data_IF_400187967417
#
_entry.id   IF_400187967417
#
_cell.length_a   1.000
_cell.length_b   1.000
_cell.length_c   1.000
_cell.angle_alpha   90.00
_cell.angle_beta   90.00
_cell.angle_gamma   90.00
#
_symmetry.space_group_name_H-M   'P 1'
#
loop_
_entity.id
_entity.type
_entity.pdbx_description
1 polymer ?
#
# COMPACT_ATOMS: atom_id res chain seq x y z
N UNK A 1 6.84 -6.28 -18.72
CA UNK A 1 6.15 -6.16 -17.46
C UNK A 1 7.68 -6.04 -16.77
N UNK A 2 7.74 -4.63 -15.72
CA UNK A 2 8.51 -4.05 -15.11
C UNK A 2 8.46 -4.84 -13.47
N UNK A 3 9.54 -4.94 -12.84
CA UNK A 3 10.03 -5.59 -11.23
C UNK A 3 10.20 -4.97 -10.79
N UNK A 4 9.32 -4.87 -9.78
CA UNK A 4 9.21 -4.26 -8.51
C UNK A 4 10.05 -5.06 -7.10
N UNK A 5 10.58 -4.03 -6.00
CA UNK A 5 10.44 -4.85 -5.01
C UNK A 5 9.73 -4.09 -3.89
N UNK A 6 8.76 -4.71 -3.22
CA UNK A 6 7.97 -4.12 -1.95
C UNK A 6 8.97 -4.31 -0.90
N UNK A 7 9.37 -3.47 0.15
CA UNK A 7 9.81 -3.34 1.21
C UNK A 7 8.64 -2.47 2.00
N UNK A 8 8.15 -4.14 2.75
CA UNK A 8 7.26 -3.67 4.30
C UNK A 8 7.96 -3.71 5.18
N UNK A 9 8.29 -3.00 6.04
CA UNK A 9 8.52 -2.89 7.43
C UNK A 9 9.10 -3.56 8.63
N UNK A 10 7.83 -4.01 8.58
CA UNK A 10 7.36 -4.91 9.66
C UNK A 10 8.54 -6.59 9.25
N UNK A 11 8.63 -6.50 8.39
CA UNK A 11 9.80 -7.35 7.76
C UNK A 11 10.71 -7.14 6.68
N UNK A 12 12.27 -6.67 7.19
CA UNK A 12 13.49 -5.97 6.04
C UNK A 12 13.87 -6.66 5.49
N UNK A 13 13.82 -8.43 5.42
CA UNK A 13 14.15 -9.26 5.14
C UNK A 13 13.53 -10.27 3.95
N UNK A 14 12.43 -9.67 3.67
CA UNK A 14 11.03 -10.18 3.18
C UNK A 14 11.17 -8.98 2.10
N UNK A 15 12.29 -9.09 1.23
CA UNK A 15 12.27 -8.78 -0.54
C UNK A 15 11.33 -9.40 -1.00
N UNK A 16 10.28 -8.96 -1.20
CA UNK A 16 9.15 -9.64 -2.88
C UNK A 16 9.29 -9.01 -3.32
N UNK A 17 9.27 -10.01 -4.94
CA UNK A 17 9.23 -9.27 -6.15
C UNK A 17 7.98 -9.24 -6.91
N UNK A 18 7.26 -7.89 -6.95
CA UNK A 18 6.27 -7.93 -8.09
C UNK A 18 6.28 -7.70 -9.17
N UNK A 19 5.49 -7.60 -10.02
CA UNK A 19 5.27 -7.25 -11.46
C UNK A 19 4.57 -6.42 -11.15
N UNK A 20 4.98 -5.21 -12.00
CA UNK A 20 4.10 -3.75 -11.89
C UNK A 20 3.18 -3.88 -13.68
N UNK A 21 1.96 -3.13 -13.90
CA UNK A 21 1.73 -2.60 -14.90
C UNK A 21 0.58 -1.28 -14.80
N UNK A 22 0.79 -0.67 -15.88
CA UNK A 22 0.05 0.42 -15.94
C UNK A 22 -1.20 0.07 -16.49
N UNK A 23 -2.39 0.51 -16.07
CA UNK A 23 -4.02 0.12 -16.29
C UNK A 23 -4.22 1.63 -16.60
N UNK A 24 -5.53 1.84 -17.16
CA UNK A 24 -6.35 3.01 -17.26
C UNK A 24 -6.38 3.60 -16.16
N UNK A 25 -6.52 5.42 -17.03
CA UNK A 25 -6.61 5.99 -15.84
C UNK A 25 -6.26 6.01 -14.30
N UNK A 26 -4.98 6.08 -14.65
CA UNK A 26 -3.76 6.39 -13.36
C UNK A 26 -3.80 5.49 -12.69
N UNK A 27 -4.26 4.28 -12.70
CA UNK A 27 -4.29 3.12 -12.04
C UNK A 27 -3.14 2.48 -12.32
N UNK A 28 -2.36 1.58 -11.27
CA UNK A 28 -1.28 0.99 -11.36
C UNK A 28 -1.74 -0.28 -10.48
N UNK A 29 -1.13 -1.56 -11.28
CA UNK A 29 -1.17 -2.80 -10.25
C UNK A 29 0.01 -3.17 -10.39
N UNK A 30 0.39 -4.15 -9.04
CA UNK A 30 1.40 -4.78 -8.78
C UNK A 30 0.81 -6.07 -8.13
N UNK A 31 1.77 -7.22 -8.69
CA UNK A 31 1.24 -8.33 -7.77
C UNK A 31 2.79 -9.05 -7.95
N UNK A 32 2.73 -9.83 -6.96
CA UNK A 32 4.12 -10.75 -6.36
C UNK A 32 3.87 -11.71 -6.94
N UNK A 33 5.51 -12.07 -7.51
CA UNK A 33 5.88 -13.31 -8.72
C UNK A 33 5.82 -14.90 -7.43
N UNK A 34 5.86 -14.32 -6.07
CA UNK A 34 5.97 -15.69 -5.41
C UNK A 34 4.75 -16.42 -5.10
N UNK A 35 3.52 -15.63 -4.47
CA UNK A 35 2.53 -15.51 -4.58
C UNK A 35 1.39 -14.76 -4.72
N UNK A 36 0.87 -14.81 -6.13
CA UNK A 36 -0.17 -13.71 -6.90
C UNK A 36 -1.11 -13.55 -6.29
N UNK A 37 -1.78 -13.67 -4.59
CA UNK A 37 -2.62 -13.51 -4.26
C UNK A 37 -2.49 -12.29 -3.41
N UNK A 38 -1.13 -12.09 -3.50
CA UNK A 38 -0.55 -10.94 -2.60
C UNK A 38 -0.47 -9.47 -4.14
N UNK A 39 -1.03 -9.15 -4.08
CA UNK A 39 -0.97 -7.56 -4.89
C UNK A 39 -1.98 -6.70 -4.12
N UNK A 40 -0.82 -5.26 -4.64
CA UNK A 40 -1.74 -4.33 -4.47
C UNK A 40 -1.65 -3.28 -5.74
N UNK A 41 -3.24 -2.50 -5.79
CA UNK A 41 -3.58 -1.72 -6.96
C UNK A 41 -3.54 -0.11 -5.97
N UNK A 42 -2.99 0.65 -6.97
CA UNK A 42 -2.82 2.68 -6.41
C UNK A 42 -3.45 3.00 -7.57
N UNK A 43 -4.56 4.23 -7.36
CA UNK A 43 -4.81 5.01 -8.08
C UNK A 43 -4.61 6.83 -7.91
N UNK A 44 -3.68 7.17 -8.54
CA UNK A 44 -3.84 8.26 -8.43
C UNK A 44 -4.70 9.31 -8.69
N UNK A 45 -5.00 10.09 -7.60
CA UNK A 45 -6.77 10.98 -7.94
C UNK A 45 -5.79 12.18 -7.95
N UNK A 46 -5.02 13.16 -7.42
CA UNK A 46 -4.28 14.21 -7.45
C UNK A 46 -3.01 13.97 -7.02
N UNK A 47 -1.99 15.16 -6.30
CA UNK A 47 -1.08 15.12 -5.99
C UNK A 47 -1.30 14.93 -4.46
N UNK A 48 -0.28 13.96 -3.53
CA UNK A 48 -0.61 13.78 -2.43
C UNK A 48 -1.52 13.16 -1.91
N UNK A 49 -2.57 12.60 -3.21
CA UNK A 49 -3.63 11.89 -2.77
C UNK A 49 -3.69 10.83 -3.71
N UNK A 50 -4.11 9.68 -3.37
CA UNK A 50 -4.13 8.25 -3.70
C UNK A 50 -5.42 7.60 -3.12
N UNK A 51 -5.83 6.57 -3.94
CA UNK A 51 -6.65 5.44 -3.32
C UNK A 51 -5.71 4.32 -3.69
N UNK A 52 -5.60 3.03 -2.53
CA UNK A 52 -5.09 2.10 -2.37
C UNK A 52 -5.94 0.89 -2.62
N UNK A 53 -5.43 -0.34 -2.89
CA UNK A 53 -6.26 -1.64 -2.29
C UNK A 53 -5.05 -2.41 -1.86
N UNK A 54 -4.66 -3.08 -1.15
CA UNK A 54 -3.63 -4.26 -0.78
C UNK A 54 -4.45 -5.42 -0.16
N UNK A 55 -4.06 -6.78 -1.40
CA UNK A 55 -4.76 -7.79 -1.24
C UNK A 55 -3.54 -8.82 -0.34
N UNK A 56 -3.65 -9.64 0.24
CA UNK A 56 -3.14 -10.94 0.85
C UNK A 56 -4.05 -11.76 1.27
N UNK A 57 -3.26 -13.41 1.19
CA UNK A 57 -4.08 -14.33 1.75
C UNK A 57 -4.77 -13.79 3.29
N UNK A 58 -4.11 -13.18 3.70
CA UNK A 58 -4.69 -12.82 5.26
C UNK A 58 -5.96 -11.99 5.42
N UNK A 59 -5.36 -10.64 4.59
CA UNK A 59 -6.17 -9.75 4.55
C UNK A 59 -6.82 -8.76 3.47
N UNK A 60 -7.20 -7.89 3.33
CA UNK A 60 -7.62 -6.52 2.40
C UNK A 60 -7.75 -5.77 3.16
N UNK A 61 -6.88 -4.59 2.68
CA UNK A 61 -6.97 -3.21 3.81
C UNK A 61 -7.01 -2.53 2.30
N UNK A 62 -7.92 -1.45 2.41
CA UNK A 62 -7.82 -0.42 1.42
C UNK A 62 -8.24 0.65 1.99
N UNK A 63 -8.09 1.88 1.16
CA UNK A 63 -9.22 3.61 1.55
C UNK A 63 -8.42 4.30 0.45
N UNK A 64 -8.50 5.60 0.79
CA UNK A 64 -7.98 6.75 0.04
C UNK A 64 -7.13 7.40 1.01
N UNK A 65 -5.62 7.01 1.22
CA UNK A 65 -4.87 8.31 1.57
C UNK A 65 -4.73 9.77 0.77
N UNK A 66 -4.55 10.79 2.15
CA UNK A 66 -3.98 12.17 1.52
C UNK A 66 -3.37 12.35 2.04
N UNK A 67 -1.71 12.87 1.92
CA UNK A 67 -0.82 13.85 2.83
C UNK A 67 -1.18 14.54 4.07
N UNK A 68 -0.78 14.46 5.01
CA UNK A 68 -0.70 14.78 6.26
C UNK A 68 -2.48 15.03 7.28
N UNK A 69 -3.47 14.14 6.36
CA UNK A 69 -4.54 13.32 7.15
C UNK A 69 -3.95 12.44 7.58
N UNK A 70 -5.73 12.34 8.63
CA UNK A 70 -5.99 11.17 9.22
C UNK A 70 -7.13 10.59 8.93
N UNK A 71 -6.77 9.67 8.08
CA UNK A 71 -7.84 8.64 7.26
C UNK A 71 -8.26 7.10 8.08
N UNK A 72 -9.58 6.82 7.21
CA UNK A 72 -9.91 5.45 8.03
C UNK A 72 -9.94 4.43 6.51
N UNK A 73 -8.88 3.68 7.15
CA UNK A 73 -8.86 2.46 5.92
C UNK A 73 -9.70 1.55 6.44
N UNK A 74 -9.97 0.73 5.55
CA UNK A 74 -10.94 -0.31 5.87
C UNK A 74 -10.34 -1.86 5.67
N UNK A 75 -10.15 -2.73 6.84
CA UNK A 75 -9.83 -3.95 7.03
C UNK A 75 -10.47 -5.02 6.69
N UNK A 76 -10.37 -6.04 5.77
CA UNK A 76 -11.29 -7.18 6.06
C UNK A 76 -9.97 -8.39 6.13
N UNK A 77 -10.47 -8.87 7.23
CA UNK A 77 -9.45 -10.42 7.38
C UNK A 77 -10.11 -11.44 6.93
N UNK A 78 -9.29 -11.87 6.43
CA UNK A 78 -9.49 -13.68 5.78
C UNK A 78 -9.31 -14.80 6.41
N UNK A 79 -10.64 -15.72 7.20
CA UNK A 79 -10.68 -16.62 8.29
C UNK A 79 -11.41 -16.57 9.49
N UNK A 80 -11.42 -15.08 10.04
CA UNK A 80 -12.25 -14.70 11.26
C UNK A 80 -13.60 -13.87 10.82
N UNK A 81 -13.51 -13.35 9.92
CA UNK A 81 -14.99 -12.91 9.31
C UNK A 81 -15.08 -11.40 9.62
N UNK A 82 -13.88 -11.07 9.81
CA UNK A 82 -13.90 -9.43 10.92
C UNK A 82 -13.74 -8.20 9.57
N UNK A 83 -14.27 -7.66 9.95
CA UNK A 83 -14.17 -5.86 9.41
C UNK A 83 -13.99 -4.71 10.34
N UNK A 84 -12.81 -3.73 9.79
CA UNK A 84 -12.83 -2.81 10.84
C UNK A 84 -12.03 -1.85 10.14
N UNK A 85 -12.26 -0.93 10.75
CA UNK A 85 -11.71 0.71 10.35
C UNK A 85 -10.71 1.06 10.72
N UNK A 86 -9.32 1.21 10.50
CA UNK A 86 -7.70 1.33 11.22
C UNK A 86 -7.61 2.53 10.86
N UNK A 87 -7.93 3.84 11.65
CA UNK A 87 -7.73 4.94 11.81
C UNK A 87 -5.91 5.34 11.62
N UNK A 88 -5.48 5.91 10.26
CA UNK A 88 -4.14 5.57 9.89
C UNK A 88 -3.47 7.72 9.86
N UNK A 89 -2.42 8.20 10.49
CA UNK A 89 -2.04 9.54 9.60
C UNK A 89 -0.92 9.00 8.37
N UNK A 90 -1.35 9.84 7.68
CA UNK A 90 -0.74 9.67 6.26
C UNK A 90 0.62 10.81 6.38
N UNK A 91 1.64 9.90 5.95
CA UNK A 91 3.10 11.35 5.94
C UNK A 91 3.47 11.68 5.02
N UNK A 92 3.19 10.27 4.24
CA UNK A 92 3.44 10.57 2.34
C UNK A 92 3.11 9.78 1.29
N UNK A 93 2.61 10.46 0.43
CA UNK A 93 1.68 9.86 -0.50
C UNK A 93 2.74 10.29 -1.66
N UNK A 94 3.57 9.69 -2.76
CA UNK A 94 4.28 9.63 -3.88
C UNK A 94 4.08 9.02 -5.27
N UNK A 95 3.69 9.15 -6.48
CA UNK A 95 3.09 8.36 -6.85
C UNK A 95 3.98 8.90 -8.17
N UNK A 96 5.24 7.83 -8.83
CA UNK A 96 6.17 8.42 -9.71
C UNK A 96 6.22 7.37 -10.37
N UNK A 97 5.33 6.52 -11.21
CA UNK A 97 5.30 5.83 -12.26
C UNK A 97 6.10 5.62 -13.46
N UNK A 98 6.88 5.16 -13.99
CA UNK A 98 7.52 3.52 -13.53
C UNK A 98 8.46 3.33 -12.17
N UNK A 99 8.79 4.61 -11.76
CA UNK A 99 10.46 4.52 -11.40
C UNK A 99 9.85 4.32 -9.84
N UNK A 100 8.76 4.52 -9.05
CA UNK A 100 8.45 4.82 -7.73
C UNK A 100 6.86 4.87 -7.24
N UNK A 101 6.67 4.07 -6.37
CA UNK A 101 5.51 4.61 -5.31
C UNK A 101 5.92 4.37 -3.99
N UNK A 102 5.57 5.26 -3.39
CA UNK A 102 5.33 5.39 -2.07
C UNK A 102 4.58 5.96 -1.15
N UNK A 103 3.81 5.03 -0.12
CA UNK A 103 2.52 5.27 0.81
C UNK A 103 3.57 4.95 1.74
N UNK A 104 3.15 5.83 2.70
CA UNK A 104 3.93 6.24 3.83
C UNK A 104 2.39 6.23 5.31
N UNK A 105 2.31 5.58 6.28
CA UNK A 105 1.17 6.10 6.59
C UNK A 105 1.41 5.68 8.36
N UNK A 106 0.94 6.34 9.49
CA UNK A 106 1.51 5.52 10.73
C UNK A 106 -0.31 5.05 11.31
N UNK A 107 -0.14 4.05 11.99
CA UNK A 107 -1.81 3.67 12.87
C UNK A 107 -1.53 4.36 14.05
N UNK A 108 -2.42 4.65 14.05
CA UNK A 108 -3.06 5.59 15.05
C UNK A 108 -4.07 4.82 16.60
N UNK A 109 -3.07 5.00 17.66
CA UNK A 109 -3.83 4.08 19.07
C UNK A 109 -5.30 4.53 19.28
N UNK A 110 -5.98 4.30 20.40
CA UNK A 110 -7.05 4.88 20.87
C UNK A 110 -6.97 6.15 21.21
N UNK A 111 -6.14 6.27 21.83
CA UNK A 111 -5.79 8.00 22.36
C UNK A 111 -5.06 8.80 21.09
N UNK A 112 -5.40 8.18 19.51
CA UNK A 112 -4.90 8.95 18.40
C UNK A 112 -3.25 9.62 18.38
N UNK A 113 -2.33 8.65 19.22
CA UNK A 113 -1.32 8.81 18.91
C UNK A 113 -0.23 7.53 17.90
N UNK A 114 0.57 8.10 17.29
CA UNK A 114 1.08 7.25 16.03
C UNK A 114 1.58 6.24 17.04
N UNK A 115 1.46 4.63 16.69
CA UNK A 115 1.80 3.60 17.28
C UNK A 115 3.31 3.26 16.33
N UNK A 116 3.00 2.91 14.68
CA UNK A 116 3.37 1.83 13.94
C UNK A 116 3.50 2.52 13.09
N UNK A 117 4.40 2.42 12.30
CA UNK A 117 4.83 3.33 11.06
C UNK A 117 4.61 2.15 10.14
N UNK A 118 3.84 1.96 9.04
CA UNK A 118 3.49 1.27 7.85
C UNK A 118 3.76 2.24 6.64
N UNK A 119 4.77 1.59 5.60
CA UNK A 119 5.62 1.99 4.35
C UNK A 119 5.28 0.94 3.35
N UNK A 120 5.09 1.19 2.32
CA UNK A 120 4.52 0.43 0.77
C UNK A 120 5.58 1.56 -0.04
N UNK A 121 7.17 0.93 -0.16
CA UNK A 121 7.68 1.36 -1.15
C UNK A 121 7.72 0.53 -2.47
N UNK A 122 7.32 0.66 -3.20
CA UNK A 122 7.09 -0.25 -4.78
C UNK A 122 8.59 0.64 -6.53
N UNK A 123 9.39 0.39 -5.90
CA UNK A 123 10.48 1.11 -6.75
C UNK A 123 10.97 -0.25 -8.10
N UNK A 124 11.16 0.42 -9.48
CA UNK A 124 11.33 0.09 -10.50
C UNK A 124 13.07 -0.84 -9.96
N UNK A 125 13.13 -1.71 -10.73
CA UNK A 125 14.48 -2.78 -10.58
C UNK A 125 15.07 -2.35 -11.58
N UNK A 126 16.21 -1.43 -11.83
CA UNK A 126 16.83 -0.96 -12.86
C UNK A 126 17.45 -2.49 -13.42
N UNK A 127 17.31 -2.95 -14.14
CA UNK A 127 18.47 -3.51 -14.90
C UNK A 127 19.80 -3.31 -15.16
#
# INVERSE_FOLDING_TARGET
MKKFVLLDLQNTDVRDEYEGEFLENSTYRFTSTKNPENSIEVVLIEKDKASFVRHTPEFCLSGTLKKNNVVNLDLVTKGFDFKGSLPVLVREVKVDFPNEILLRYQMLDDKNVPSDTCEILISSIDN
#
